data_IF_222063860680
#
_entry.id   IF_222063860680
#
_cell.length_a   1.000
_cell.length_b   1.000
_cell.length_c   1.000
_cell.angle_alpha   90.00
_cell.angle_beta   90.00
_cell.angle_gamma   90.00
#
_symmetry.space_group_name_H-M   'P 1'
#
loop_
_entity.id
_entity.type
_entity.pdbx_description
1 polymer ?
#
# COMPACT_ATOMS: atom_id res chain seq x y z
N UNK A 1 9.07 -3.31 -26.39
CA UNK A 1 7.51 -4.17 -25.28
C UNK A 1 8.39 -5.01 -24.04
N UNK A 2 8.95 -5.89 -24.09
CA UNK A 2 9.27 -7.13 -23.14
C UNK A 2 10.26 -6.24 -22.11
N UNK A 3 11.09 -5.04 -22.44
CA UNK A 3 12.14 -4.22 -21.63
C UNK A 3 10.80 -3.27 -20.63
N UNK A 4 10.21 -2.36 -20.92
CA UNK A 4 8.86 -1.81 -20.77
C UNK A 4 8.13 -2.43 -19.31
N UNK A 5 7.95 -4.07 -19.79
CA UNK A 5 7.17 -4.92 -18.61
C UNK A 5 7.93 -5.23 -17.61
N UNK A 6 9.19 -5.36 -18.06
CA UNK A 6 9.97 -5.78 -17.03
C UNK A 6 10.56 -4.89 -15.76
N UNK A 7 10.32 -3.63 -16.62
CA UNK A 7 10.88 -2.54 -15.43
C UNK A 7 9.27 -2.25 -14.57
N UNK A 8 8.58 -2.42 -15.53
CA UNK A 8 6.92 -2.11 -14.58
C UNK A 8 6.71 -3.18 -13.76
N UNK A 9 7.08 -3.83 -14.31
CA UNK A 9 6.91 -5.12 -13.26
C UNK A 9 8.44 -5.49 -11.58
N UNK A 10 8.78 -4.55 -11.47
CA UNK A 10 10.07 -4.58 -10.65
C UNK A 10 9.16 -2.91 -9.98
N UNK A 11 8.38 -2.11 -10.48
CA UNK A 11 7.94 -0.94 -10.37
C UNK A 11 7.18 -1.33 -9.62
N UNK A 12 5.87 -2.21 -9.89
CA UNK A 12 4.60 -2.86 -8.92
C UNK A 12 5.23 -3.35 -7.41
N UNK A 13 6.12 -4.23 -7.82
CA UNK A 13 6.45 -5.47 -7.04
C UNK A 13 6.07 -5.10 -5.73
N UNK A 14 6.98 -3.53 -4.96
CA UNK A 14 7.51 -3.57 -3.75
C UNK A 14 5.80 -2.57 -3.16
N UNK A 15 5.13 -2.19 -4.07
CA UNK A 15 4.16 -1.32 -3.44
C UNK A 15 3.21 -2.01 -2.51
N UNK A 16 2.63 -3.24 -2.54
CA UNK A 16 1.98 -3.99 -1.97
C UNK A 16 2.42 -3.88 -0.03
N UNK A 17 3.61 -4.78 -0.27
CA UNK A 17 4.45 -4.80 1.18
C UNK A 17 4.38 -3.38 1.67
N UNK A 18 5.15 -2.62 0.69
CA UNK A 18 5.74 -1.09 1.29
C UNK A 18 4.10 -0.87 2.19
N UNK A 19 3.22 -0.40 1.24
CA UNK A 19 1.69 0.12 1.81
C UNK A 19 1.72 -0.63 2.92
N UNK A 20 1.57 -2.14 3.13
CA UNK A 20 1.32 -2.67 4.50
C UNK A 20 2.13 -2.27 5.82
N UNK A 21 3.44 -2.01 5.05
CA UNK A 21 4.39 -1.54 5.98
C UNK A 21 3.96 -0.15 7.06
N UNK A 22 3.78 0.52 5.77
CA UNK A 22 3.33 2.09 6.44
C UNK A 22 1.91 2.14 7.04
N UNK A 23 0.88 1.30 6.56
CA UNK A 23 -0.52 0.98 7.56
C UNK A 23 -0.16 0.55 8.76
N UNK A 24 0.92 -1.03 8.79
CA UNK A 24 0.84 -1.15 10.21
C UNK A 24 2.10 -0.57 10.97
N UNK A 25 2.43 0.53 10.43
CA UNK A 25 3.27 1.79 11.27
C UNK A 25 2.55 2.82 11.98
N UNK A 26 1.39 3.34 11.33
CA UNK A 26 0.12 4.20 11.12
C UNK A 26 -0.96 3.96 11.85
N UNK A 27 -1.46 2.66 11.89
CA UNK A 27 -2.62 1.92 12.57
C UNK A 27 -2.58 1.28 13.82
N UNK A 28 -3.45 1.14 14.50
CA UNK A 28 -3.69 0.47 15.65
C UNK A 28 -3.93 -0.82 15.46
N UNK A 29 -3.37 -1.85 16.34
CA UNK A 29 -3.75 -3.55 15.44
C UNK A 29 -5.19 -3.62 15.59
N UNK A 30 -5.94 -3.01 16.34
CA UNK A 30 -7.40 -3.24 16.93
C UNK A 30 -8.30 -2.80 15.23
N UNK A 31 -7.91 -1.50 14.50
CA UNK A 31 -8.28 -0.91 13.74
C UNK A 31 -8.09 -1.38 12.60
N UNK A 32 -6.85 -2.42 12.12
CA UNK A 32 -5.83 -2.09 10.71
C UNK A 32 -6.96 -3.06 10.39
N UNK A 33 -7.66 -4.06 10.33
CA UNK A 33 -8.73 -4.57 9.30
C UNK A 33 -9.64 -3.56 8.84
N UNK A 34 -10.04 -2.76 9.02
CA UNK A 34 -11.08 -1.82 8.71
C UNK A 34 -10.26 -0.73 7.58
N UNK A 35 -9.07 -0.18 8.49
CA UNK A 35 -8.17 0.80 7.24
C UNK A 35 -7.69 -0.05 6.25
N UNK A 36 -7.33 -1.21 6.23
CA UNK A 36 -6.88 -2.07 4.91
C UNK A 36 -8.33 -2.32 4.47
N UNK A 37 -9.42 -2.47 4.66
CA UNK A 37 -10.59 -2.59 3.38
C UNK A 37 -10.87 -1.35 3.23
N UNK A 38 -10.90 -0.57 3.75
CA UNK A 38 -10.62 1.50 3.05
C UNK A 38 -9.67 1.29 1.76
N UNK A 39 -8.59 0.78 2.36
CA UNK A 39 -7.35 0.96 0.94
C UNK A 39 -8.15 -0.12 -0.26
N UNK A 40 -7.95 -1.70 0.37
CA UNK A 40 -8.63 -2.06 -0.93
C UNK A 40 -10.27 -1.78 -1.79
N UNK A 41 -10.65 -1.45 -1.20
CA UNK A 41 -12.08 -0.84 -1.53
C UNK A 41 -11.70 0.27 -2.32
N UNK A 42 -10.65 1.36 -2.13
CA UNK A 42 -10.46 2.43 -3.48
C UNK A 42 -9.63 2.12 -4.03
N UNK A 43 -8.69 0.91 -4.31
CA UNK A 43 -8.04 0.11 -5.39
C UNK A 43 -9.30 -0.40 -6.35
N UNK A 44 -10.04 -1.12 -5.73
CA UNK A 44 -11.42 -1.37 -6.75
C UNK A 44 -12.15 -0.55 -7.32
N UNK A 45 -12.19 0.64 -6.60
CA UNK A 45 -13.38 1.92 -7.34
C UNK A 45 -12.55 2.89 -8.13
N UNK A 46 -11.48 2.61 -8.29
CA UNK A 46 -10.22 3.15 -9.10
C UNK A 46 -10.08 2.56 -10.54
N UNK A 47 -9.75 1.04 -10.14
CA UNK A 47 -9.79 0.59 -11.79
C UNK A 47 -11.66 0.04 -12.26
N UNK A 48 -12.61 -0.07 -10.99
CA UNK A 48 -13.84 0.63 -12.00
C UNK A 48 -14.41 1.55 -12.65
N UNK A 49 -13.44 2.87 -12.72
CA UNK A 49 -13.68 3.92 -12.98
C UNK A 49 -12.30 3.88 -13.75
N UNK A 50 -11.18 3.81 -14.16
CA UNK A 50 -10.46 3.87 -14.73
C UNK A 50 -10.61 2.81 -16.08
N UNK A 51 -11.15 1.77 -16.19
CA UNK A 51 -11.61 0.94 -17.22
C UNK A 51 -12.37 1.57 -18.28
N UNK A 52 -14.34 1.93 -17.99
CA UNK A 52 -14.72 2.68 -18.83
C UNK A 52 -14.20 3.97 -19.32
N UNK A 53 -13.06 5.11 -18.61
CA UNK A 53 -12.28 5.64 -19.15
C UNK A 53 -11.39 5.44 -20.51
N UNK A 54 -10.86 4.22 -19.96
CA UNK A 54 -10.30 3.87 -20.82
C UNK A 54 -10.24 3.46 -22.21
N UNK A 55 -11.41 2.97 -21.86
CA UNK A 55 -12.13 2.46 -23.18
C UNK A 55 -12.92 3.68 -23.96
N UNK A 56 -13.16 4.83 -23.43
CA UNK A 56 -14.11 5.83 -23.86
C UNK A 56 -13.13 6.36 -24.94
N UNK A 57 -11.95 7.24 -24.03
CA UNK A 57 -10.37 7.77 -24.66
C UNK A 57 -10.47 6.89 -26.02
N UNK A 58 -9.83 5.83 -25.72
CA UNK A 58 -9.10 4.56 -26.58
C UNK A 58 -10.45 4.62 -28.51
N UNK A 59 -12.03 5.14 -28.05
CA UNK A 59 -12.50 4.35 -29.17
C UNK A 59 -12.91 6.18 -30.08
N UNK A 60 -12.07 6.95 -29.15
CA UNK A 60 -12.23 8.39 -29.90
C UNK A 60 -11.07 8.66 -30.60
N UNK A 61 -10.94 8.44 -31.63
CA UNK A 61 -9.80 8.50 -32.49
C UNK A 61 -9.52 10.44 -32.42
N UNK A 62 -10.00 10.77 -32.63
CA UNK A 62 -10.40 12.51 -32.68
C UNK A 62 -9.27 13.02 -31.40
N UNK A 63 -9.36 11.80 -30.08
CA UNK A 63 -8.80 12.06 -28.64
C UNK A 63 -7.06 12.10 -29.37
N UNK A 64 -6.44 11.36 -29.99
CA UNK A 64 -5.20 10.54 -29.87
C UNK A 64 -5.43 9.09 -30.28
N UNK A 65 -6.49 8.33 -29.71
CA UNK A 65 -6.61 7.10 -29.83
C UNK A 65 -6.08 6.39 -28.39
N UNK A 66 -5.73 5.14 -28.16
CA UNK A 66 -5.37 4.59 -27.50
C UNK A 66 -4.10 4.92 -26.31
N UNK A 67 -3.05 6.12 -26.83
CA UNK A 67 -1.52 6.29 -26.65
C UNK A 67 -2.31 7.86 -25.43
N UNK A 68 -3.53 8.23 -25.90
CA UNK A 68 -4.08 9.13 -24.91
C UNK A 68 -4.24 9.16 -23.63
N UNK A 69 -4.50 7.75 -23.40
CA UNK A 69 -5.03 7.00 -22.09
C UNK A 69 -3.52 7.04 -21.48
N UNK A 70 -2.84 6.56 -21.75
CA UNK A 70 -1.37 6.61 -20.82
C UNK A 70 -0.86 7.90 -20.14
N UNK A 71 -1.22 9.23 -21.35
CA UNK A 71 -0.55 10.33 -20.89
C UNK A 71 -2.09 11.16 -19.79
N UNK A 72 -3.26 10.66 -19.64
CA UNK A 72 -3.76 11.12 -18.69
C UNK A 72 -3.55 10.60 -17.67
N UNK A 73 -3.89 8.93 -17.36
CA UNK A 73 -3.62 8.44 -16.42
C UNK A 73 -2.67 8.89 -15.47
N UNK A 74 -1.36 8.51 -16.82
CA UNK A 74 0.36 8.74 -15.37
C UNK A 74 0.22 10.43 -15.22
N UNK A 75 -0.66 11.14 -15.80
CA UNK A 75 -0.64 12.80 -14.99
C UNK A 75 -1.11 12.93 -14.36
N UNK A 76 -2.57 11.74 -14.13
CA UNK A 76 -3.36 11.87 -12.73
C UNK A 76 -2.33 11.46 -11.33
N UNK A 77 -1.89 10.22 -11.91
CA UNK A 77 -1.04 9.03 -11.47
C UNK A 77 0.32 9.94 -10.83
N UNK A 78 0.54 10.91 -11.38
CA UNK A 78 2.01 11.73 -11.09
C UNK A 78 1.73 12.72 -10.20
N UNK A 79 0.17 13.50 -10.20
CA UNK A 79 0.08 14.56 -9.57
C UNK A 79 -0.37 14.16 -8.09
N UNK A 80 -1.44 12.71 -7.98
CA UNK A 80 -1.60 12.65 -6.77
C UNK A 80 -0.15 11.72 -5.70
N UNK A 81 0.89 11.50 -6.73
CA UNK A 81 2.30 11.18 -6.46
C UNK A 81 3.08 12.21 -5.38
N UNK A 82 3.05 13.51 -6.09
CA UNK A 82 3.10 14.50 -5.74
C UNK A 82 2.77 15.38 -4.71
N UNK A 83 1.31 14.81 -4.78
CA UNK A 83 0.47 15.22 -3.28
C UNK A 83 1.05 14.33 -2.45
N UNK A 84 0.89 13.04 -2.65
CA UNK A 84 0.95 12.48 -1.77
C UNK A 84 2.59 11.88 -1.22
N UNK A 85 4.00 12.48 -1.47
CA UNK A 85 5.21 12.45 -1.34
C UNK A 85 5.31 14.49 -0.36
N UNK A 86 4.07 14.86 -1.18
CA UNK A 86 4.18 16.43 0.04
C UNK A 86 3.16 16.23 1.44
N UNK A 87 2.44 15.07 1.87
CA UNK A 87 1.35 15.46 2.47
C UNK A 87 1.70 13.97 3.51
N UNK A 88 2.62 12.95 3.08
CA UNK A 88 2.54 11.52 3.59
C UNK A 88 4.13 11.50 4.16
N UNK A 89 4.33 11.10 5.04
CA UNK A 89 5.52 10.71 6.02
C UNK A 89 5.89 9.70 6.37
N UNK A 90 6.75 8.73 6.08
CA UNK A 90 7.09 7.69 6.63
C UNK A 90 6.97 7.32 7.94
N UNK A 91 7.42 8.57 8.92
CA UNK A 91 7.59 8.58 10.32
C UNK A 91 6.73 9.32 11.09
N UNK A 92 6.23 9.43 12.38
CA UNK A 92 5.04 9.40 13.04
C UNK A 92 6.16 10.61 13.91
N UNK A 93 7.30 10.55 14.14
CA UNK A 93 7.93 11.03 14.65
C UNK A 93 8.61 11.96 14.15
N UNK A 94 8.79 11.87 12.53
CA UNK A 94 9.19 13.17 11.69
C UNK A 94 8.40 14.00 11.71
N UNK A 95 7.08 13.96 11.57
CA UNK A 95 6.17 14.86 11.33
C UNK A 95 5.79 16.15 12.64
N UNK A 96 6.08 17.35 12.24
CA UNK A 96 6.28 18.53 12.66
C UNK A 96 4.96 19.23 13.31
N UNK A 97 3.93 18.84 12.75
CA UNK A 97 2.25 19.12 13.53
C UNK A 97 1.91 18.12 14.64
N UNK A 98 2.40 16.71 14.53
CA UNK A 98 2.54 15.97 15.28
C UNK A 98 2.61 16.37 16.81
N UNK A 99 4.06 16.83 17.36
CA UNK A 99 4.24 17.19 18.08
C UNK A 99 3.31 18.08 19.45
N UNK A 100 1.68 18.40 19.24
CA UNK A 100 1.60 19.55 20.09
C UNK A 100 0.62 18.53 21.01
N UNK A 101 -0.19 17.45 19.68
CA UNK A 101 -1.75 16.90 20.10
C UNK A 101 -1.54 15.59 20.96
N UNK A 102 -0.70 15.03 20.75
CA UNK A 102 -1.06 13.26 20.74
C UNK A 102 -0.11 12.11 20.24
N UNK A 103 1.30 12.34 20.21
CA UNK A 103 2.07 11.81 19.84
C UNK A 103 2.27 10.50 21.07
N UNK A 104 1.94 10.93 22.32
CA UNK A 104 2.07 9.52 23.28
C UNK A 104 1.24 8.60 23.30
N UNK A 105 0.22 8.61 22.48
CA UNK A 105 -1.70 8.14 22.57
C UNK A 105 -1.77 7.00 21.34
N UNK A 106 -1.29 7.74 20.19
CA UNK A 106 -0.78 7.09 19.20
C UNK A 106 0.17 5.58 19.06
N UNK A 107 1.47 6.20 19.47
CA UNK A 107 2.44 5.54 19.72
C UNK A 107 2.48 4.11 20.43
N UNK A 108 1.38 4.69 21.93
CA UNK A 108 1.18 3.66 22.56
C UNK A 108 0.08 2.60 22.21
N UNK A 109 -1.18 2.64 21.44
CA UNK A 109 -1.79 2.19 20.81
C UNK A 109 -1.23 1.40 19.56
N UNK A 110 -0.23 1.88 18.73
CA UNK A 110 0.36 0.89 17.26
C UNK A 110 1.12 0.17 18.01
N UNK A 111 1.91 0.75 18.98
CA UNK A 111 3.24 -0.48 19.03
C UNK A 111 3.05 -0.90 20.95
N UNK A 112 2.48 -0.05 21.70
CA UNK A 112 2.15 -0.88 23.02
C UNK A 112 3.52 -0.34 23.91
N UNK A 113 4.16 -1.21 24.93
CA UNK A 113 5.33 -1.06 25.17
C UNK A 113 6.54 -1.36 24.56
N UNK A 114 6.39 -1.73 23.24
CA UNK A 114 7.31 -2.50 22.04
C UNK A 114 7.78 -1.54 21.35
N UNK A 115 8.65 -0.71 22.18
CA UNK A 115 9.29 0.41 21.21
C UNK A 115 10.53 -0.85 20.52
N UNK A 116 10.42 -0.63 19.01
CA UNK A 116 11.57 -1.10 18.36
C UNK A 116 12.60 -1.34 18.75
N UNK A 117 13.29 -1.84 19.84
CA UNK A 117 14.93 -2.19 19.76
C UNK A 117 15.69 -3.45 19.21
N UNK A 118 15.94 -2.46 18.36
CA UNK A 118 17.20 -3.50 17.70
C UNK A 118 16.73 -4.11 16.73
N UNK A 119 16.67 -4.20 15.05
CA UNK A 119 16.51 -5.24 14.27
C UNK A 119 17.11 -6.52 14.51
N UNK A 120 16.67 -7.19 15.45
CA UNK A 120 16.95 -9.20 15.19
C UNK A 120 16.87 -9.46 14.00
N UNK A 121 18.00 -10.30 13.78
CA UNK A 121 17.89 -10.79 12.70
C UNK A 121 16.72 -11.57 12.82
N UNK A 122 16.11 -11.94 11.13
CA UNK A 122 14.74 -12.48 10.63
C UNK A 122 15.40 -14.36 11.12
N UNK A 123 14.27 -14.99 11.75
CA UNK A 123 14.37 -16.28 11.89
C UNK A 123 13.75 -17.00 10.41
N UNK A 124 14.59 -16.46 9.88
CA UNK A 124 13.62 -17.45 8.37
C UNK A 124 13.31 -18.61 8.32
N UNK A 125 14.06 -19.66 8.78
CA UNK A 125 13.88 -21.30 8.87
C UNK A 125 13.10 -21.80 10.19
N UNK A 126 12.75 -20.57 10.91
CA UNK A 126 11.28 -20.80 11.89
C UNK A 126 10.01 -20.42 11.21
N UNK A 127 9.68 -19.48 10.59
CA UNK A 127 9.12 -19.00 9.43
C UNK A 127 8.37 -20.11 8.70
N UNK A 128 10.03 -20.78 7.64
CA UNK A 128 9.29 -21.39 6.54
C UNK A 128 8.44 -22.79 7.46
N UNK A 129 8.81 -23.58 8.54
CA UNK A 129 8.52 -24.80 9.52
C UNK A 129 7.49 -23.92 10.43
N UNK A 130 6.70 -22.96 10.28
CA UNK A 130 5.53 -22.52 10.92
C UNK A 130 4.46 -22.94 10.77
N UNK A 131 3.63 -24.01 11.67
CA UNK A 131 2.24 -24.50 11.01
C UNK A 131 1.06 -23.33 10.58
N UNK A 132 1.33 -22.12 11.09
CA UNK A 132 -0.13 -20.92 10.23
C UNK A 132 0.77 -20.91 8.66
N UNK A 133 2.03 -20.96 8.56
CA UNK A 133 2.66 -20.86 7.51
C UNK A 133 2.43 -21.86 5.94
N UNK A 134 2.71 -23.08 7.00
CA UNK A 134 2.58 -24.21 6.04
C UNK A 134 1.45 -24.73 5.75
N UNK A 135 0.25 -24.40 6.54
CA UNK A 135 -1.38 -24.46 6.74
C UNK A 135 -1.53 -25.71 6.61
N UNK A 136 -1.32 -26.12 8.28
CA UNK A 136 -1.62 -27.64 8.37
C UNK A 136 -3.10 -27.96 8.08
N UNK A 137 -3.73 -28.84 7.59
CA UNK A 137 -4.96 -29.11 7.61
C UNK A 137 -6.03 -29.48 8.58
N UNK A 138 -5.17 -29.58 10.20
CA UNK A 138 -5.51 -30.16 11.35
C UNK A 138 -7.17 -29.19 11.80
N UNK A 139 -7.15 -28.22 11.38
CA UNK A 139 -8.39 -27.45 11.63
C UNK A 139 -9.68 -27.02 11.10
N UNK A 140 -10.08 -28.37 10.50
CA UNK A 140 -11.05 -28.57 9.00
C UNK A 140 -11.79 -29.58 9.92
N UNK A 141 -11.49 -30.53 10.65
CA UNK A 141 -12.11 -30.99 11.03
C UNK A 141 -12.64 -31.09 12.78
N UNK A 142 -13.82 -30.55 12.73
CA UNK A 142 -14.64 -30.65 14.02
C UNK A 142 -15.58 -29.88 13.67
#
# INVERSE_FOLDING_TARGET
>A
LFVLRFIQGIGEGPVIPSCHTMLANWTPPNERGRRVAIVYCGAQLGTAITLPISKYVSTNELIGGWATVFYILSGVSTIWLVCFYAFVYDDPMHHPQLRYRGKVNVLSSVWGNQIPRHRAPIPWKGIWNSPPFLGNPSSSSG
#
